data_IF_080355702915
#
_entry.id   IF_080355702915
#
_cell.length_a   1.000
_cell.length_b   1.000
_cell.length_c   1.000
_cell.angle_alpha   90.00
_cell.angle_beta   90.00
_cell.angle_gamma   90.00
#
_symmetry.space_group_name_H-M   'P 1'
#
loop_
_entity.id
_entity.type
_entity.pdbx_description
1 polymer ?
2 non-polymer ?
3 non-polymer ?
4 non-polymer ?
5 water ?
#
# COMPACT_ATOMS: atom_id res chain seq x y z
N UNK A 1 -17.53 8.97 -2.61
CA UNK A 1 -18.69 9.00 -3.48
C UNK A 1 -19.84 8.11 -3.00
N UNK A 2 -19.85 6.88 -3.49
CA UNK A 2 -20.95 5.94 -3.35
C UNK A 2 -20.59 4.82 -2.37
N UNK A 3 -21.14 4.90 -1.16
CA UNK A 3 -20.83 3.93 -0.11
C UNK A 3 -21.13 2.49 -0.51
N UNK A 4 -22.27 2.28 -1.17
CA UNK A 4 -22.66 0.94 -1.58
C UNK A 4 -21.70 0.34 -2.60
N UNK A 5 -21.22 1.14 -3.55
CA UNK A 5 -20.25 0.63 -4.51
C UNK A 5 -18.94 0.31 -3.82
N UNK A 6 -18.63 1.07 -2.77
CA UNK A 6 -17.43 0.82 -1.98
C UNK A 6 -17.52 -0.51 -1.28
N UNK A 7 -18.65 -0.78 -0.63
CA UNK A 7 -18.89 -2.08 0.02
C UNK A 7 -18.61 -3.24 -0.89
N UNK A 8 -19.07 -3.12 -2.13
CA UNK A 8 -18.96 -4.16 -3.13
C UNK A 8 -17.51 -4.46 -3.45
N UNK A 9 -16.65 -3.48 -3.21
CA UNK A 9 -15.25 -3.60 -3.61
C UNK A 9 -14.34 -3.87 -2.41
N UNK A 10 -14.93 -4.07 -1.24
CA UNK A 10 -14.18 -4.10 0.02
C UNK A 10 -13.85 -5.50 0.53
N UNK A 11 -14.11 -6.54 -0.25
CA UNK A 11 -13.97 -7.90 0.29
C UNK A 11 -12.50 -8.20 0.62
N UNK A 12 -11.61 -7.86 -0.29
CA UNK A 12 -10.18 -8.00 -0.06
C UNK A 12 -9.72 -7.12 1.12
N UNK A 13 -10.16 -5.86 1.14
CA UNK A 13 -9.80 -4.92 2.22
C UNK A 13 -10.15 -5.46 3.60
N UNK A 14 -11.30 -6.12 3.70
CA UNK A 14 -11.79 -6.62 4.97
C UNK A 14 -10.89 -7.66 5.62
N UNK A 15 -10.16 -8.41 4.80
CA UNK A 15 -9.27 -9.45 5.29
C UNK A 15 -8.25 -8.91 6.26
N UNK A 16 -7.85 -7.65 6.07
CA UNK A 16 -6.83 -7.01 6.88
C UNK A 16 -7.38 -5.90 7.75
N UNK A 17 -8.25 -5.06 7.19
CA UNK A 17 -8.75 -3.91 7.94
C UNK A 17 -10.01 -4.23 8.72
N UNK A 18 -10.52 -5.44 8.55
CA UNK A 18 -11.67 -5.88 9.30
C UNK A 18 -13.02 -5.72 8.62
N UNK A 19 -13.89 -6.66 8.94
CA UNK A 19 -15.23 -6.74 8.34
C UNK A 19 -16.04 -5.46 8.60
N UNK A 20 -15.75 -4.81 9.72
CA UNK A 20 -16.35 -3.54 10.09
C UNK A 20 -15.28 -2.44 10.22
N UNK A 21 -14.16 -2.60 9.53
CA UNK A 21 -13.15 -1.55 9.46
C UNK A 21 -12.34 -1.38 10.73
N UNK A 22 -12.52 -2.29 11.69
CA UNK A 22 -11.64 -2.34 12.83
C UNK A 22 -10.75 -3.55 12.69
N UNK A 23 -9.44 -3.34 12.65
CA UNK A 23 -8.52 -4.45 12.40
C UNK A 23 -8.30 -5.31 13.65
N UNK A 24 -7.85 -6.54 13.45
CA UNK A 24 -7.54 -7.41 14.57
C UNK A 24 -6.02 -7.53 14.75
N UNK A 25 -5.24 -6.99 13.82
CA UNK A 25 -3.79 -7.06 13.92
C UNK A 25 -3.25 -5.65 14.12
N UNK A 26 -2.33 -5.47 15.08
CA UNK A 26 -2.01 -4.10 15.52
C UNK A 26 -1.27 -3.26 14.53
N UNK A 27 -0.73 -3.86 13.49
CA UNK A 27 0.00 -3.07 12.53
C UNK A 27 -0.84 -2.66 11.33
N UNK A 28 -2.06 -3.18 11.24
CA UNK A 28 -3.01 -2.77 10.20
C UNK A 28 -3.98 -1.72 10.80
N UNK A 29 -4.10 -0.54 10.15
CA UNK A 29 -4.91 0.50 10.78
C UNK A 29 -6.42 0.26 10.67
N UNK A 30 -7.14 0.78 11.66
CA UNK A 30 -8.57 0.87 11.57
C UNK A 30 -8.92 1.91 10.52
N UNK A 31 -9.95 1.64 9.72
CA UNK A 31 -10.47 2.59 8.75
C UNK A 31 -11.87 3.11 9.10
N UNK A 32 -12.57 2.41 10.01
CA UNK A 32 -13.98 2.73 10.27
C UNK A 32 -14.13 4.14 10.79
N UNK A 33 -14.97 4.92 10.09
CA UNK A 33 -15.28 6.27 10.53
C UNK A 33 -14.20 7.30 10.29
N UNK A 34 -13.15 6.92 9.57
CA UNK A 34 -12.10 7.89 9.21
C UNK A 34 -12.64 8.97 8.24
N UNK A 35 -11.99 10.11 8.17
CA UNK A 35 -12.39 11.17 7.26
C UNK A 35 -12.32 10.66 5.84
N UNK A 36 -13.37 10.96 5.06
CA UNK A 36 -13.47 10.46 3.68
C UNK A 36 -12.42 11.04 2.75
N UNK A 37 -12.23 12.35 2.79
CA UNK A 37 -11.18 12.98 1.99
C UNK A 37 -9.78 12.49 2.36
N UNK A 38 -9.52 12.29 3.64
CA UNK A 38 -8.22 11.76 4.06
C UNK A 38 -8.01 10.35 3.50
N UNK A 39 -9.04 9.51 3.61
CA UNK A 39 -8.94 8.13 3.12
C UNK A 39 -8.66 8.12 1.63
N UNK A 40 -9.40 8.95 0.90
CA UNK A 40 -9.21 9.05 -0.56
C UNK A 40 -7.81 9.47 -0.95
N UNK A 41 -7.28 10.48 -0.25
CA UNK A 41 -5.93 10.95 -0.46
C UNK A 41 -4.91 9.84 -0.27
N UNK A 42 -5.06 9.05 0.80
CA UNK A 42 -4.12 7.99 1.10
C UNK A 42 -4.12 6.95 0.00
N UNK A 43 -5.30 6.55 -0.46
CA UNK A 43 -5.41 5.58 -1.53
C UNK A 43 -4.80 6.15 -2.82
N UNK A 44 -5.07 7.42 -3.12
CA UNK A 44 -4.41 8.11 -4.25
C UNK A 44 -2.89 8.12 -4.08
N UNK A 45 -2.42 8.31 -2.86
CA UNK A 45 -0.98 8.45 -2.62
C UNK A 45 -0.27 7.08 -2.65
N UNK A 46 -0.93 6.02 -2.23
CA UNK A 46 -0.39 4.67 -2.42
C UNK A 46 -0.27 4.32 -3.94
N UNK A 47 -1.30 4.68 -4.69
CA UNK A 47 -1.31 4.35 -6.11
C UNK A 47 -0.22 5.06 -6.90
N UNK A 48 0.06 6.31 -6.52
CA UNK A 48 1.04 7.15 -7.20
C UNK A 48 2.44 6.93 -6.70
N UNK A 49 2.58 6.30 -5.54
CA UNK A 49 3.89 6.12 -4.93
C UNK A 49 4.31 7.28 -4.04
N UNK A 50 3.50 8.32 -3.97
CA UNK A 50 3.73 9.41 -3.05
C UNK A 50 3.82 8.90 -1.60
N UNK A 51 3.06 7.86 -1.28
CA UNK A 51 3.16 7.22 0.03
C UNK A 51 3.66 5.82 -0.24
N UNK A 52 4.89 5.56 0.16
CA UNK A 52 5.50 4.29 -0.13
C UNK A 52 5.19 3.24 0.93
N UNK A 53 4.42 2.23 0.52
CA UNK A 53 4.21 1.06 1.34
C UNK A 53 3.97 -0.09 0.37
N UNK A 54 4.90 -1.05 0.31
CA UNK A 54 4.76 -2.06 -0.74
C UNK A 54 3.44 -2.85 -0.67
N UNK A 55 2.93 -3.15 0.52
CA UNK A 55 1.68 -3.87 0.60
C UNK A 55 0.53 -3.04 0.00
N UNK A 56 0.39 -1.79 0.42
CA UNK A 56 -0.75 -1.01 -0.07
C UNK A 56 -0.61 -0.52 -1.51
N UNK A 57 0.61 -0.32 -1.98
CA UNK A 57 0.79 0.06 -3.39
C UNK A 57 0.20 -1.07 -4.25
N UNK A 58 0.44 -2.29 -3.81
CA UNK A 58 -0.13 -3.43 -4.47
C UNK A 58 -1.64 -3.50 -4.38
N UNK A 59 -2.22 -3.18 -3.23
CA UNK A 59 -3.67 -3.29 -3.08
C UNK A 59 -4.47 -2.23 -3.86
N UNK A 60 -3.85 -1.11 -4.22
CA UNK A 60 -4.58 -0.08 -4.97
C UNK A 60 -4.37 -0.15 -6.48
N UNK A 61 -3.51 -1.07 -6.92
CA UNK A 61 -3.15 -1.21 -8.34
C UNK A 61 -4.35 -1.19 -9.28
N UNK A 62 -5.38 -1.96 -8.96
CA UNK A 62 -6.50 -2.09 -9.87
C UNK A 62 -7.64 -1.13 -9.55
N UNK A 63 -7.41 -0.12 -8.71
CA UNK A 63 -8.49 0.77 -8.29
C UNK A 63 -8.55 2.02 -9.18
N UNK A 64 -9.74 2.37 -9.66
CA UNK A 64 -9.89 3.58 -10.46
C UNK A 64 -10.07 4.75 -9.49
N UNK A 65 -9.99 5.99 -9.98
CA UNK A 65 -10.34 7.15 -9.14
C UNK A 65 -11.70 7.05 -8.45
N UNK A 66 -12.73 6.65 -9.19
CA UNK A 66 -14.04 6.45 -8.58
C UNK A 66 -14.02 5.36 -7.51
N UNK A 67 -13.31 4.26 -7.75
CA UNK A 67 -13.24 3.18 -6.75
C UNK A 67 -12.66 3.70 -5.43
N UNK A 68 -11.62 4.51 -5.51
CA UNK A 68 -10.99 4.99 -4.29
C UNK A 68 -11.93 5.93 -3.50
N UNK A 69 -12.66 6.79 -4.21
CA UNK A 69 -13.66 7.65 -3.59
C UNK A 69 -14.78 6.82 -2.92
N UNK A 70 -15.19 5.75 -3.60
CA UNK A 70 -16.27 4.89 -3.12
C UNK A 70 -15.86 4.08 -1.89
N UNK A 71 -14.65 3.53 -1.92
CA UNK A 71 -14.14 2.84 -0.75
C UNK A 71 -14.01 3.80 0.42
N UNK A 72 -13.60 5.04 0.16
CA UNK A 72 -13.48 6.02 1.22
C UNK A 72 -14.85 6.32 1.83
N UNK A 73 -15.85 6.49 0.97
CA UNK A 73 -17.22 6.70 1.43
C UNK A 73 -17.70 5.53 2.26
N UNK A 74 -17.39 4.30 1.84
CA UNK A 74 -17.82 3.13 2.61
C UNK A 74 -17.25 3.10 4.03
N UNK A 75 -15.94 3.26 4.19
CA UNK A 75 -15.35 3.24 5.52
C UNK A 75 -15.71 4.48 6.36
N UNK A 76 -15.81 5.65 5.73
CA UNK A 76 -16.07 6.88 6.48
C UNK A 76 -17.42 6.85 7.15
N UNK A 77 -18.36 6.15 6.53
CA UNK A 77 -19.72 6.13 7.03
C UNK A 77 -19.97 4.96 7.97
N UNK A 78 -18.94 4.18 8.25
CA UNK A 78 -19.07 3.12 9.25
C UNK A 78 -19.28 3.66 10.65
N UNK A 79 -20.36 3.18 11.27
CA UNK A 79 -20.62 3.37 12.70
C UNK A 79 -20.85 2.00 13.32
N UNK B 1 9.09 -22.68 -7.47
CA UNK B 1 8.89 -21.25 -7.68
C UNK B 1 10.12 -20.42 -7.42
N UNK B 2 9.94 -19.09 -7.47
CA UNK B 2 11.05 -18.14 -7.31
C UNK B 2 11.03 -17.60 -5.88
N UNK B 3 11.88 -18.13 -5.03
CA UNK B 3 11.86 -17.80 -3.62
C UNK B 3 12.11 -16.31 -3.36
N UNK B 4 12.89 -15.68 -4.23
CA UNK B 4 13.24 -14.28 -4.07
C UNK B 4 12.02 -13.39 -4.34
N UNK B 5 11.25 -13.75 -5.35
CA UNK B 5 9.97 -13.10 -5.60
C UNK B 5 9.02 -13.36 -4.44
N UNK B 6 8.97 -14.60 -3.94
CA UNK B 6 8.22 -14.92 -2.74
C UNK B 6 8.53 -13.99 -1.60
N UNK B 7 9.83 -13.80 -1.35
CA UNK B 7 10.28 -12.96 -0.25
C UNK B 7 9.73 -11.54 -0.40
N UNK B 8 9.80 -10.98 -1.61
CA UNK B 8 9.33 -9.61 -1.83
C UNK B 8 7.82 -9.53 -1.67
N UNK B 9 7.11 -10.56 -2.14
CA UNK B 9 5.65 -10.61 -1.98
C UNK B 9 5.24 -10.83 -0.49
N UNK B 10 6.12 -11.42 0.31
CA UNK B 10 5.75 -11.89 1.64
C UNK B 10 5.50 -10.74 2.62
N UNK B 11 5.84 -9.51 2.22
CA UNK B 11 5.59 -8.34 3.06
C UNK B 11 4.14 -8.19 3.39
N UNK B 12 3.28 -8.68 2.49
CA UNK B 12 1.85 -8.60 2.79
C UNK B 12 1.34 -9.71 3.73
N UNK B 13 2.18 -10.68 4.10
CA UNK B 13 1.74 -11.85 4.92
C UNK B 13 2.29 -11.80 6.33
N UNK B 14 3.37 -11.04 6.52
CA UNK B 14 4.23 -11.17 7.71
C UNK B 14 3.59 -10.71 9.01
N UNK B 15 2.70 -9.73 8.94
CA UNK B 15 2.01 -9.24 10.12
C UNK B 15 1.17 -10.33 10.81
N UNK B 16 0.77 -11.33 10.05
CA UNK B 16 0.01 -12.45 10.60
C UNK B 16 0.83 -13.73 10.75
N UNK B 17 1.55 -14.12 9.70
CA UNK B 17 2.27 -15.39 9.73
C UNK B 17 3.72 -15.23 10.20
N UNK B 18 4.15 -13.99 10.45
CA UNK B 18 5.46 -13.71 11.02
C UNK B 18 6.52 -13.49 9.97
N UNK B 19 7.51 -12.68 10.33
CA UNK B 19 8.56 -12.31 9.42
C UNK B 19 9.29 -13.56 8.96
N UNK B 20 9.41 -14.55 9.84
CA UNK B 20 10.04 -15.83 9.50
C UNK B 20 9.06 -17.00 9.52
N UNK B 21 7.83 -16.77 9.06
CA UNK B 21 6.85 -17.84 8.91
C UNK B 21 6.42 -18.53 10.21
N UNK B 22 6.72 -17.93 11.34
CA UNK B 22 6.25 -18.43 12.63
C UNK B 22 5.37 -17.35 13.23
N UNK B 23 4.11 -17.67 13.46
CA UNK B 23 3.16 -16.66 13.89
C UNK B 23 3.28 -16.39 15.38
N UNK B 24 2.67 -15.29 15.81
CA UNK B 24 2.68 -14.89 17.21
C UNK B 24 1.32 -15.09 17.88
N UNK B 25 0.37 -15.65 17.12
CA UNK B 25 -1.03 -15.69 17.51
C UNK B 25 -1.56 -17.13 17.30
N UNK B 26 -2.30 -17.68 18.27
CA UNK B 26 -2.82 -19.05 18.12
C UNK B 26 -3.77 -19.23 16.93
N UNK B 27 -4.35 -18.13 16.45
CA UNK B 27 -5.30 -18.16 15.34
C UNK B 27 -4.61 -18.35 13.98
N UNK B 28 -3.36 -17.95 13.90
CA UNK B 28 -2.68 -17.92 12.62
C UNK B 28 -1.67 -19.07 12.58
N UNK B 29 -1.73 -19.91 11.54
CA UNK B 29 -0.80 -21.04 11.50
C UNK B 29 0.63 -20.61 11.12
N UNK B 30 1.61 -21.36 11.61
CA UNK B 30 2.96 -21.23 11.12
C UNK B 30 3.03 -21.74 9.70
N UNK B 31 3.83 -21.08 8.86
CA UNK B 31 4.06 -21.55 7.50
C UNK B 31 5.50 -22.02 7.29
N UNK B 32 6.40 -21.64 8.18
CA UNK B 32 7.82 -21.90 7.99
C UNK B 32 8.11 -23.39 7.89
N UNK B 33 8.83 -23.73 6.83
CA UNK B 33 9.28 -25.08 6.59
C UNK B 33 8.19 -26.01 6.13
N UNK B 34 6.98 -25.50 5.91
CA UNK B 34 5.86 -26.37 5.50
C UNK B 34 6.14 -26.92 4.10
N UNK B 35 5.52 -28.05 3.76
CA UNK B 35 5.70 -28.60 2.41
C UNK B 35 5.28 -27.60 1.35
N UNK B 36 6.17 -27.37 0.37
CA UNK B 36 5.92 -26.40 -0.69
C UNK B 36 4.65 -26.73 -1.48
N UNK B 37 4.45 -27.99 -1.85
CA UNK B 37 3.27 -28.33 -2.63
C UNK B 37 1.99 -28.13 -1.81
N UNK B 38 2.09 -28.41 -0.52
CA UNK B 38 0.94 -28.19 0.35
C UNK B 38 0.54 -26.69 0.41
N UNK B 39 1.51 -25.82 0.69
CA UNK B 39 1.31 -24.39 0.74
C UNK B 39 0.63 -23.92 -0.54
N UNK B 40 1.17 -24.32 -1.69
CA UNK B 40 0.63 -23.85 -2.98
C UNK B 40 -0.80 -24.31 -3.12
N UNK B 41 -1.10 -25.57 -2.74
CA UNK B 41 -2.46 -26.11 -2.84
C UNK B 41 -3.47 -25.34 -1.99
N UNK B 42 -3.08 -25.04 -0.76
CA UNK B 42 -3.94 -24.29 0.13
C UNK B 42 -4.25 -22.92 -0.50
N UNK B 43 -3.23 -22.25 -1.01
CA UNK B 43 -3.41 -20.94 -1.61
C UNK B 43 -4.33 -20.99 -2.84
N UNK B 44 -4.12 -21.99 -3.68
CA UNK B 44 -5.02 -22.25 -4.80
C UNK B 44 -6.46 -22.50 -4.34
N UNK B 45 -6.60 -23.21 -3.23
CA UNK B 45 -7.91 -23.60 -2.73
C UNK B 45 -8.65 -22.40 -2.08
N UNK B 46 -7.92 -21.48 -1.46
CA UNK B 46 -8.53 -20.25 -0.93
C UNK B 46 -8.98 -19.42 -2.14
N UNK B 47 -8.18 -19.41 -3.21
CA UNK B 47 -8.47 -18.57 -4.35
C UNK B 47 -9.68 -19.10 -5.12
N UNK B 48 -9.79 -20.43 -5.22
CA UNK B 48 -10.93 -21.10 -5.85
C UNK B 48 -12.22 -21.12 -5.02
N UNK B 49 -12.12 -20.97 -3.71
CA UNK B 49 -13.29 -21.11 -2.83
C UNK B 49 -13.41 -22.51 -2.25
N UNK B 50 -12.59 -23.45 -2.70
CA UNK B 50 -12.60 -24.81 -2.18
C UNK B 50 -12.40 -24.88 -0.67
N UNK B 51 -11.53 -24.01 -0.15
CA UNK B 51 -11.32 -23.89 1.29
C UNK B 51 -11.87 -22.54 1.75
N UNK B 52 -12.88 -22.60 2.62
CA UNK B 52 -13.69 -21.44 2.95
C UNK B 52 -13.35 -20.79 4.28
N UNK B 53 -12.20 -20.12 4.36
CA UNK B 53 -11.91 -19.19 5.47
C UNK B 53 -12.06 -17.76 4.95
N UNK B 54 -12.85 -16.91 5.64
CA UNK B 54 -13.05 -15.56 5.10
C UNK B 54 -11.79 -14.70 4.95
N UNK B 55 -10.89 -14.76 5.92
CA UNK B 55 -9.68 -13.95 5.88
C UNK B 55 -8.82 -14.30 4.64
N UNK B 56 -8.57 -15.59 4.43
CA UNK B 56 -7.63 -16.03 3.41
C UNK B 56 -8.23 -15.99 2.01
N UNK B 57 -9.53 -16.22 1.89
CA UNK B 57 -10.21 -16.00 0.62
C UNK B 57 -9.99 -14.58 0.14
N UNK B 58 -10.11 -13.61 1.04
CA UNK B 58 -9.90 -12.24 0.67
C UNK B 58 -8.46 -11.93 0.33
N UNK B 59 -7.55 -12.48 1.13
CA UNK B 59 -6.13 -12.23 1.03
C UNK B 59 -5.57 -12.60 -0.34
N UNK B 60 -6.04 -13.71 -0.91
CA UNK B 60 -5.47 -14.21 -2.16
C UNK B 60 -6.05 -13.56 -3.41
N UNK B 61 -7.04 -12.67 -3.24
CA UNK B 61 -7.75 -12.08 -4.36
C UNK B 61 -6.86 -11.39 -5.39
N UNK B 62 -5.81 -10.71 -4.94
CA UNK B 62 -4.86 -10.09 -5.88
C UNK B 62 -3.49 -10.81 -5.92
N UNK B 63 -3.54 -12.14 -5.88
CA UNK B 63 -2.37 -12.99 -6.05
C UNK B 63 -2.54 -13.74 -7.34
N UNK B 64 -1.47 -13.80 -8.13
CA UNK B 64 -1.46 -14.57 -9.38
C UNK B 64 -1.02 -16.00 -9.06
N UNK B 65 -1.33 -16.95 -9.96
CA UNK B 65 -0.84 -18.32 -9.76
C UNK B 65 0.65 -18.36 -9.43
N UNK B 66 1.41 -17.50 -10.10
CA UNK B 66 2.88 -17.46 -9.94
C UNK B 66 3.29 -16.95 -8.54
N UNK B 67 2.62 -15.90 -8.08
CA UNK B 67 2.84 -15.39 -6.71
C UNK B 67 2.67 -16.51 -5.69
N UNK B 68 1.62 -17.30 -5.85
CA UNK B 68 1.34 -18.40 -4.91
C UNK B 68 2.48 -19.42 -4.88
N UNK B 69 2.99 -19.77 -6.06
CA UNK B 69 4.11 -20.68 -6.15
C UNK B 69 5.35 -20.04 -5.54
N UNK B 70 5.53 -18.74 -5.73
CA UNK B 70 6.75 -18.09 -5.25
C UNK B 70 6.73 -17.99 -3.72
N UNK B 71 5.60 -17.58 -3.18
CA UNK B 71 5.41 -17.55 -1.72
C UNK B 71 5.66 -18.92 -1.08
N UNK B 72 5.09 -19.96 -1.66
CA UNK B 72 5.29 -21.32 -1.15
C UNK B 72 6.77 -21.67 -1.08
N UNK B 73 7.52 -21.31 -2.13
CA UNK B 73 8.96 -21.55 -2.21
C UNK B 73 9.71 -20.83 -1.12
N UNK B 74 9.29 -19.58 -0.86
CA UNK B 74 9.89 -18.79 0.20
C UNK B 74 9.69 -19.46 1.55
N UNK B 75 8.44 -19.72 1.92
CA UNK B 75 8.16 -20.31 3.22
C UNK B 75 8.72 -21.73 3.39
N UNK B 76 8.53 -22.58 2.38
CA UNK B 76 9.06 -23.94 2.41
C UNK B 76 10.57 -24.00 2.66
N UNK B 77 11.29 -22.97 2.25
CA UNK B 77 12.74 -22.94 2.41
C UNK B 77 13.26 -22.27 3.67
N UNK B 78 12.40 -22.09 4.67
CA UNK B 78 12.85 -21.63 5.98
C UNK B 78 13.10 -22.81 6.93
N UNK C 1 -4.95 -29.78 26.15
CA UNK C 1 -5.20 -31.19 25.99
C UNK C 1 -4.09 -32.04 26.59
N UNK C 2 -4.24 -33.35 26.47
CA UNK C 2 -3.31 -34.30 27.09
C UNK C 2 -2.38 -34.86 26.03
N UNK C 3 -1.16 -34.33 25.99
CA UNK C 3 -0.20 -34.70 24.94
C UNK C 3 0.18 -36.18 25.00
N UNK C 4 0.26 -36.74 26.20
CA UNK C 4 0.54 -38.19 26.32
C UNK C 4 -0.56 -39.05 25.70
N UNK C 5 -1.82 -38.70 25.91
CA UNK C 5 -2.91 -39.43 25.28
C UNK C 5 -2.90 -39.24 23.74
N UNK C 6 -2.65 -38.02 23.29
CA UNK C 6 -2.52 -37.76 21.86
C UNK C 6 -1.41 -38.58 21.19
N UNK C 7 -0.30 -38.73 21.90
CA UNK C 7 0.77 -39.61 21.43
C UNK C 7 0.26 -41.04 21.22
N UNK C 8 -0.33 -41.64 22.23
CA UNK C 8 -0.85 -43.00 22.08
C UNK C 8 -1.84 -43.10 20.93
N UNK C 9 -2.57 -42.02 20.66
CA UNK C 9 -3.60 -41.99 19.62
C UNK C 9 -3.04 -41.73 18.22
N UNK C 10 -1.78 -41.33 18.13
CA UNK C 10 -1.22 -40.78 16.89
C UNK C 10 -0.74 -41.81 15.90
N UNK C 11 -0.85 -43.08 16.25
CA UNK C 11 -0.38 -44.17 15.40
C UNK C 11 -0.97 -44.04 13.99
N UNK C 12 -2.28 -43.86 13.88
CA UNK C 12 -2.89 -43.68 12.55
C UNK C 12 -2.35 -42.44 11.84
N UNK C 13 -2.25 -41.34 12.58
CA UNK C 13 -1.75 -40.08 12.03
C UNK C 13 -0.32 -40.14 11.53
N UNK C 14 0.53 -40.83 12.27
CA UNK C 14 1.97 -40.86 11.99
C UNK C 14 2.32 -41.56 10.65
N UNK C 15 1.41 -42.40 10.14
CA UNK C 15 1.60 -43.04 8.83
C UNK C 15 1.84 -41.98 7.75
N UNK C 16 1.02 -40.92 7.77
CA UNK C 16 1.11 -39.87 6.76
C UNK C 16 1.83 -38.62 7.19
N UNK C 17 1.65 -38.20 8.44
CA UNK C 17 2.17 -36.91 8.85
C UNK C 17 3.58 -37.11 9.46
N UNK C 18 4.01 -38.36 9.59
CA UNK C 18 5.36 -38.65 10.04
C UNK C 18 5.45 -38.97 11.53
N UNK C 19 6.43 -39.79 11.88
CA UNK C 19 6.63 -40.26 13.25
C UNK C 19 6.81 -39.11 14.19
N UNK C 20 7.47 -38.06 13.72
CA UNK C 20 7.73 -36.87 14.53
C UNK C 20 7.10 -35.61 13.89
N UNK C 21 5.96 -35.80 13.22
CA UNK C 21 5.20 -34.70 12.66
C UNK C 21 5.78 -34.01 11.43
N UNK C 22 6.92 -34.47 10.90
CA UNK C 22 7.43 -33.97 9.61
C UNK C 22 7.12 -35.06 8.54
N UNK C 23 6.39 -34.77 7.49
CA UNK C 23 6.02 -35.83 6.59
C UNK C 23 7.16 -36.13 5.60
N UNK C 24 7.07 -37.30 4.96
CA UNK C 24 8.06 -37.72 3.97
C UNK C 24 7.50 -37.47 2.57
N UNK C 25 6.26 -37.00 2.54
CA UNK C 25 5.43 -37.01 1.34
C UNK C 25 5.03 -35.57 1.04
N UNK C 26 5.43 -35.05 -0.14
CA UNK C 26 5.22 -33.64 -0.53
C UNK C 26 3.84 -32.99 -0.37
N UNK C 27 2.74 -33.75 -0.38
CA UNK C 27 1.41 -33.16 -0.23
C UNK C 27 0.78 -33.50 1.13
N UNK C 28 1.54 -34.18 1.99
CA UNK C 28 1.11 -34.40 3.39
C UNK C 28 1.77 -33.32 4.25
N UNK C 29 0.95 -32.48 4.91
CA UNK C 29 1.58 -31.36 5.60
C UNK C 29 2.33 -31.79 6.85
N UNK C 30 3.36 -31.04 7.22
CA UNK C 30 3.95 -31.13 8.53
C UNK C 30 2.98 -30.57 9.58
N UNK C 31 2.89 -31.28 10.70
CA UNK C 31 2.10 -30.82 11.85
C UNK C 31 2.97 -30.43 13.05
N UNK C 32 4.26 -30.81 13.03
CA UNK C 32 5.13 -30.60 14.18
C UNK C 32 5.30 -29.13 14.52
N UNK C 33 5.02 -28.75 15.77
CA UNK C 33 5.22 -27.38 16.18
C UNK C 33 4.11 -26.42 15.78
N UNK C 34 3.12 -26.89 15.05
CA UNK C 34 2.03 -26.04 14.61
C UNK C 34 1.20 -25.53 15.81
N UNK C 35 0.54 -24.40 15.61
CA UNK C 35 -0.29 -23.77 16.66
C UNK C 35 -1.39 -24.72 17.12
N UNK C 36 -1.49 -24.87 18.44
CA UNK C 36 -2.37 -25.87 19.01
C UNK C 36 -3.84 -25.58 18.72
N UNK C 37 -4.24 -24.32 18.89
CA UNK C 37 -5.60 -23.91 18.65
C UNK C 37 -5.92 -24.05 17.14
N UNK C 38 -4.94 -23.78 16.31
CA UNK C 38 -5.11 -23.93 14.86
C UNK C 38 -5.39 -25.42 14.50
N UNK C 39 -4.57 -26.34 15.03
CA UNK C 39 -4.72 -27.77 14.76
C UNK C 39 -6.07 -28.23 15.20
N UNK C 40 -6.49 -27.76 16.38
CA UNK C 40 -7.75 -28.20 16.91
C UNK C 40 -8.87 -27.75 16.00
N UNK C 41 -8.76 -26.53 15.48
CA UNK C 41 -9.81 -25.99 14.66
C UNK C 41 -9.93 -26.74 13.35
N UNK C 42 -8.78 -27.07 12.75
CA UNK C 42 -8.79 -27.82 11.52
C UNK C 42 -9.43 -29.19 11.71
N UNK C 43 -9.04 -29.93 12.75
CA UNK C 43 -9.65 -31.22 13.02
C UNK C 43 -11.16 -31.10 13.19
N UNK C 44 -11.59 -30.09 13.93
CA UNK C 44 -13.02 -29.89 14.15
C UNK C 44 -13.67 -29.55 12.81
N UNK C 45 -12.97 -28.81 11.96
CA UNK C 45 -13.55 -28.38 10.67
C UNK C 45 -13.65 -29.51 9.66
N UNK C 46 -12.71 -30.44 9.72
CA UNK C 46 -12.81 -31.66 8.93
C UNK C 46 -14.04 -32.48 9.35
N UNK C 47 -14.26 -32.64 10.65
CA UNK C 47 -15.35 -33.44 11.15
C UNK C 47 -16.71 -32.81 10.83
N UNK C 48 -16.77 -31.49 10.88
CA UNK C 48 -18.01 -30.78 10.61
C UNK C 48 -18.29 -30.68 9.12
N UNK C 49 -17.27 -30.94 8.30
CA UNK C 49 -17.40 -30.81 6.85
C UNK C 49 -17.12 -29.41 6.34
N UNK C 50 -16.86 -28.49 7.27
CA UNK C 50 -16.55 -27.10 6.92
C UNK C 50 -15.30 -27.03 6.10
N UNK C 51 -14.30 -27.84 6.47
CA UNK C 51 -13.14 -28.01 5.60
C UNK C 51 -13.23 -29.37 4.90
N UNK C 52 -13.24 -29.33 3.57
CA UNK C 52 -13.59 -30.49 2.81
C UNK C 52 -12.39 -31.12 2.16
N UNK C 53 -11.97 -32.26 2.69
CA UNK C 53 -10.96 -33.04 2.06
C UNK C 53 -11.37 -34.49 2.20
N UNK C 54 -11.33 -35.25 1.10
CA UNK C 54 -11.76 -36.67 1.10
C UNK C 54 -11.14 -37.49 2.21
N UNK C 55 -9.82 -37.40 2.31
CA UNK C 55 -9.01 -38.22 3.20
C UNK C 55 -9.14 -37.87 4.69
N UNK C 56 -8.88 -36.61 5.02
CA UNK C 56 -8.93 -36.15 6.40
C UNK C 56 -10.32 -36.23 7.02
N UNK C 57 -11.35 -35.95 6.23
CA UNK C 57 -12.73 -36.11 6.67
C UNK C 57 -12.96 -37.53 7.14
N UNK C 58 -12.46 -38.49 6.40
CA UNK C 58 -12.54 -39.85 6.86
C UNK C 58 -11.71 -40.05 8.12
N UNK C 59 -10.56 -39.37 8.20
CA UNK C 59 -9.61 -39.68 9.27
C UNK C 59 -10.07 -39.20 10.65
N UNK C 60 -10.96 -38.22 10.67
CA UNK C 60 -11.40 -37.61 11.94
C UNK C 60 -12.72 -38.22 12.40
N UNK C 61 -13.27 -39.11 11.59
CA UNK C 61 -14.63 -39.61 11.77
C UNK C 61 -14.83 -40.24 13.16
N UNK C 62 -13.84 -40.99 13.61
CA UNK C 62 -13.96 -41.72 14.86
C UNK C 62 -13.43 -40.94 16.05
N UNK C 63 -13.10 -39.67 15.86
CA UNK C 63 -12.38 -38.90 16.89
C UNK C 63 -13.36 -38.12 17.74
N UNK C 64 -13.19 -38.18 19.06
CA UNK C 64 -14.01 -37.37 19.94
C UNK C 64 -13.41 -35.97 20.05
N UNK C 65 -14.20 -35.00 20.54
CA UNK C 65 -13.66 -33.68 20.87
C UNK C 65 -12.39 -33.75 21.70
N UNK C 66 -12.34 -34.59 22.76
CA UNK C 66 -11.12 -34.73 23.54
C UNK C 66 -9.93 -35.32 22.77
N UNK C 67 -10.19 -36.29 21.91
CA UNK C 67 -9.12 -36.85 21.07
C UNK C 67 -8.48 -35.77 20.22
N UNK C 68 -9.32 -34.94 19.60
CA UNK C 68 -8.83 -33.86 18.75
C UNK C 68 -7.97 -32.83 19.49
N UNK C 69 -8.38 -32.44 20.70
CA UNK C 69 -7.54 -31.63 21.57
C UNK C 69 -6.24 -32.31 21.97
N UNK C 70 -6.30 -33.63 22.22
CA UNK C 70 -5.13 -34.37 22.65
C UNK C 70 -4.13 -34.50 21.51
N UNK C 71 -4.62 -34.80 20.32
CA UNK C 71 -3.76 -34.85 19.13
C UNK C 71 -3.13 -33.49 18.84
N UNK C 72 -3.91 -32.43 18.85
CA UNK C 72 -3.39 -31.08 18.69
C UNK C 72 -2.30 -30.77 19.67
N UNK C 73 -2.49 -31.19 20.93
CA UNK C 73 -1.53 -30.87 21.96
C UNK C 73 -0.22 -31.62 21.70
N UNK C 74 -0.34 -32.86 21.26
CA UNK C 74 0.84 -33.69 20.98
C UNK C 74 1.74 -33.06 19.89
N UNK C 75 1.15 -32.74 18.74
CA UNK C 75 1.89 -32.15 17.64
C UNK C 75 2.45 -30.74 17.95
N UNK C 76 1.64 -29.89 18.58
CA UNK C 76 2.06 -28.54 18.88
C UNK C 76 3.27 -28.49 19.77
N UNK C 77 3.40 -29.46 20.66
CA UNK C 77 4.51 -29.46 21.60
C UNK C 77 5.79 -30.07 21.03
N UNK C 78 5.76 -30.59 19.80
CA UNK C 78 6.98 -31.08 19.18
C UNK C 78 7.95 -29.95 18.89
N UNK C 79 9.23 -30.25 19.05
CA UNK C 79 10.30 -29.27 18.87
C UNK C 79 11.10 -29.53 17.58
N UNK D 1 3.52 2.46 25.15
CA UNK D 1 3.80 3.78 25.65
C UNK D 1 2.88 4.24 26.76
N UNK D 2 3.18 5.43 27.27
CA UNK D 2 2.53 5.99 28.45
C UNK D 2 1.46 7.02 28.08
N UNK D 3 0.18 6.61 28.09
CA UNK D 3 -0.92 7.49 27.67
C UNK D 3 -0.92 8.82 28.40
N UNK D 4 -0.56 8.80 29.68
CA UNK D 4 -0.63 10.00 30.51
C UNK D 4 0.40 11.03 30.07
N UNK D 5 1.63 10.59 29.84
CA UNK D 5 2.66 11.46 29.31
C UNK D 5 2.29 11.96 27.92
N UNK D 6 1.64 11.11 27.13
CA UNK D 6 1.23 11.48 25.79
C UNK D 6 0.23 12.60 25.86
N UNK D 7 -0.72 12.49 26.78
CA UNK D 7 -1.80 13.47 26.87
C UNK D 7 -1.21 14.81 27.19
N UNK D 8 -0.14 14.81 27.98
CA UNK D 8 0.50 16.05 28.39
C UNK D 8 1.25 16.69 27.22
N UNK D 9 1.61 15.91 26.20
CA UNK D 9 2.32 16.44 25.02
C UNK D 9 1.39 16.69 23.82
N UNK D 10 0.10 16.60 24.04
CA UNK D 10 -0.87 16.53 22.95
C UNK D 10 -1.54 17.84 22.59
N UNK D 11 -1.22 18.96 23.27
CA UNK D 11 -1.88 20.24 23.01
C UNK D 11 -1.73 20.72 21.57
N UNK D 12 -0.52 20.69 21.05
CA UNK D 12 -0.31 21.06 19.68
C UNK D 12 -1.10 20.13 18.70
N UNK D 13 -0.95 18.82 18.88
CA UNK D 13 -1.66 17.82 18.04
C UNK D 13 -3.17 17.98 18.04
N UNK D 14 -3.71 18.36 19.18
CA UNK D 14 -5.14 18.51 19.34
C UNK D 14 -5.72 19.59 18.45
N UNK D 15 -4.87 20.57 18.09
CA UNK D 15 -5.36 21.70 17.32
C UNK D 15 -5.87 21.29 15.93
N UNK D 16 -5.30 20.21 15.39
CA UNK D 16 -5.72 19.67 14.10
C UNK D 16 -6.41 18.36 14.22
N UNK D 17 -5.96 17.51 15.16
CA UNK D 17 -6.52 16.18 15.25
C UNK D 17 -7.71 16.10 16.23
N UNK D 18 -8.00 17.21 16.91
CA UNK D 18 -9.13 17.30 17.81
C UNK D 18 -8.76 16.99 19.25
N UNK D 19 -9.48 17.58 20.20
CA UNK D 19 -9.21 17.37 21.63
C UNK D 19 -9.50 15.93 22.06
N UNK D 20 -10.38 15.25 21.35
CA UNK D 20 -10.67 13.85 21.63
C UNK D 20 -10.27 12.97 20.42
N UNK D 21 -9.27 13.39 19.67
CA UNK D 21 -8.76 12.54 18.60
C UNK D 21 -9.66 12.42 17.37
N UNK D 22 -10.74 13.20 17.34
CA UNK D 22 -11.59 13.30 16.15
C UNK D 22 -11.46 14.70 15.56
N UNK D 23 -11.04 14.78 14.30
CA UNK D 23 -10.76 16.09 13.71
C UNK D 23 -12.04 16.77 13.21
N UNK D 24 -11.92 18.07 12.97
CA UNK D 24 -13.01 18.89 12.46
C UNK D 24 -12.84 19.06 10.96
N UNK D 25 -11.61 18.86 10.48
CA UNK D 25 -11.22 19.24 9.14
C UNK D 25 -11.12 17.99 8.26
N UNK D 26 -11.78 17.97 7.09
CA UNK D 26 -11.87 16.78 6.22
C UNK D 26 -10.56 16.11 5.76
N UNK D 27 -9.47 16.86 5.66
CA UNK D 27 -8.18 16.30 5.25
C UNK D 27 -7.27 15.95 6.42
N UNK D 28 -7.73 16.18 7.65
CA UNK D 28 -6.95 15.82 8.82
C UNK D 28 -7.52 14.58 9.40
N UNK D 29 -6.69 13.56 9.56
CA UNK D 29 -7.25 12.28 10.02
C UNK D 29 -7.61 12.28 11.52
N UNK D 30 -8.65 11.52 11.85
CA UNK D 30 -8.90 11.08 13.21
C UNK D 30 -7.82 10.14 13.71
N UNK D 31 -7.44 10.28 14.97
CA UNK D 31 -6.45 9.40 15.58
C UNK D 31 -7.06 8.54 16.68
N UNK D 32 -8.26 8.92 17.14
CA UNK D 32 -8.89 8.26 18.27
C UNK D 32 -9.12 6.75 18.05
N UNK D 33 -8.63 5.94 18.98
CA UNK D 33 -8.84 4.50 18.94
C UNK D 33 -8.04 3.77 17.89
N UNK D 34 -7.21 4.48 17.14
CA UNK D 34 -6.30 3.87 16.18
C UNK D 34 -5.34 2.88 16.87
N UNK D 35 -4.87 1.89 16.13
CA UNK D 35 -3.90 0.93 16.66
C UNK D 35 -2.60 1.61 17.09
N UNK D 36 -2.16 1.29 18.31
CA UNK D 36 -0.99 1.96 18.86
C UNK D 36 0.24 1.75 18.00
N UNK D 37 0.49 0.52 17.57
CA UNK D 37 1.70 0.22 16.80
C UNK D 37 1.70 0.99 15.45
N UNK D 38 0.53 1.06 14.82
CA UNK D 38 0.38 1.76 13.56
C UNK D 38 0.74 3.25 13.74
N UNK D 39 0.17 3.89 14.76
CA UNK D 39 0.40 5.30 15.01
C UNK D 39 1.88 5.55 15.28
N UNK D 40 2.50 4.68 16.06
CA UNK D 40 3.91 4.81 16.32
C UNK D 40 4.74 4.72 15.04
N UNK D 41 4.43 3.75 14.18
CA UNK D 41 5.12 3.67 12.89
C UNK D 41 5.00 4.96 12.10
N UNK D 42 3.81 5.55 12.00
CA UNK D 42 3.61 6.73 11.17
C UNK D 42 4.45 7.90 11.69
N UNK D 43 4.46 8.10 13.01
CA UNK D 43 5.25 9.17 13.60
C UNK D 43 6.75 8.98 13.30
N UNK D 44 7.27 7.77 13.54
CA UNK D 44 8.66 7.44 13.16
C UNK D 44 8.89 7.70 11.70
N UNK D 45 7.91 7.34 10.86
CA UNK D 45 8.04 7.51 9.40
C UNK D 45 8.02 8.96 8.92
N UNK D 46 7.24 9.82 9.59
CA UNK D 46 7.33 11.25 9.35
C UNK D 46 8.71 11.80 9.77
N UNK D 47 9.24 11.34 10.89
CA UNK D 47 10.51 11.88 11.39
C UNK D 47 11.71 11.44 10.52
N UNK D 48 11.67 10.18 10.11
CA UNK D 48 12.70 9.60 9.27
C UNK D 48 12.58 10.10 7.83
N UNK D 49 11.43 10.68 7.50
CA UNK D 49 11.18 11.17 6.17
C UNK D 49 10.71 10.10 5.21
N UNK D 50 10.54 8.87 5.71
CA UNK D 50 10.04 7.77 4.89
C UNK D 50 8.56 7.96 4.47
N UNK D 51 7.79 8.68 5.29
CA UNK D 51 6.47 9.18 4.89
C UNK D 51 6.53 10.71 4.70
N UNK D 52 6.26 11.14 3.47
CA UNK D 52 6.38 12.55 3.09
C UNK D 52 5.10 13.36 3.23
N UNK D 53 5.10 14.23 4.23
CA UNK D 53 4.09 15.26 4.33
C UNK D 53 4.75 16.44 5.01
N UNK D 54 4.87 17.58 4.29
CA UNK D 54 5.61 18.71 4.88
C UNK D 54 5.10 19.12 6.28
N UNK D 55 3.78 19.09 6.47
CA UNK D 55 3.20 19.51 7.77
C UNK D 55 3.65 18.58 8.91
N UNK D 56 3.40 17.28 8.78
CA UNK D 56 3.77 16.34 9.84
C UNK D 56 5.26 16.10 10.06
N UNK D 57 6.06 16.32 9.03
CA UNK D 57 7.49 16.21 9.21
C UNK D 57 7.86 17.27 10.23
N UNK D 58 7.33 18.47 10.01
CA UNK D 58 7.58 19.58 10.91
C UNK D 58 7.19 19.22 12.34
N UNK D 59 6.04 18.57 12.47
CA UNK D 59 5.43 18.33 13.76
C UNK D 59 6.20 17.32 14.61
N UNK D 60 6.95 16.43 13.98
CA UNK D 60 7.58 15.35 14.72
C UNK D 60 9.06 15.61 15.01
N UNK D 61 9.63 16.62 14.39
CA UNK D 61 11.07 16.82 14.54
C UNK D 61 11.49 16.95 16.01
N UNK D 62 10.62 17.48 16.88
CA UNK D 62 11.01 17.70 18.28
C UNK D 62 10.73 16.52 19.22
N UNK D 63 10.14 15.45 18.69
CA UNK D 63 9.69 14.34 19.53
C UNK D 63 10.72 13.23 19.65
N UNK D 64 10.99 12.79 20.88
CA UNK D 64 11.82 11.60 21.11
C UNK D 64 11.03 10.35 20.74
N UNK D 65 11.73 9.22 20.61
CA UNK D 65 11.07 7.93 20.43
C UNK D 65 10.07 7.62 21.52
N UNK D 66 10.37 7.92 22.78
CA UNK D 66 9.41 7.70 23.84
C UNK D 66 8.17 8.60 23.70
N UNK D 67 8.37 9.89 23.39
CA UNK D 67 7.26 10.83 23.17
C UNK D 67 6.32 10.27 22.09
N UNK D 68 6.89 9.75 21.02
CA UNK D 68 6.06 9.25 19.93
C UNK D 68 5.25 8.01 20.34
N UNK D 69 5.88 7.10 21.07
CA UNK D 69 5.18 5.97 21.66
C UNK D 69 4.10 6.44 22.62
N UNK D 70 4.42 7.47 23.39
CA UNK D 70 3.50 7.97 24.40
C UNK D 70 2.29 8.62 23.76
N UNK D 71 2.51 9.39 22.69
CA UNK D 71 1.38 9.97 21.96
C UNK D 71 0.53 8.87 21.31
N UNK D 72 1.17 7.89 20.69
CA UNK D 72 0.44 6.77 20.11
C UNK D 72 -0.46 6.07 21.13
N UNK D 73 0.06 5.80 22.32
CA UNK D 73 -0.73 5.15 23.35
C UNK D 73 -1.88 6.04 23.81
N UNK D 74 -1.62 7.33 23.94
CA UNK D 74 -2.66 8.27 24.29
C UNK D 74 -3.86 8.19 23.31
N UNK D 75 -3.60 8.37 22.02
CA UNK D 75 -4.70 8.29 21.05
C UNK D 75 -5.32 6.89 20.97
N UNK D 76 -4.49 5.87 21.00
CA UNK D 76 -4.96 4.49 20.81
C UNK D 76 -5.94 4.07 21.92
N UNK D 77 -5.81 4.68 23.07
CA UNK D 77 -6.53 4.23 24.23
C UNK D 77 -7.65 5.19 24.61
N UNK D 78 -7.94 6.14 23.73
CA UNK D 78 -9.04 7.08 23.92
C UNK D 78 -10.19 6.69 23.01
N UNK E 1 -7.12 31.55 -13.07
CA UNK E 1 -8.06 30.46 -13.21
C UNK E 1 -8.64 30.12 -11.86
N UNK E 2 -9.69 29.30 -11.84
CA UNK E 2 -10.36 28.92 -10.59
C UNK E 2 -10.24 27.44 -10.26
N UNK E 3 -9.59 27.12 -9.14
CA UNK E 3 -9.35 25.73 -8.76
C UNK E 3 -10.61 24.89 -8.64
N UNK E 4 -11.62 25.42 -7.95
CA UNK E 4 -12.87 24.71 -7.81
C UNK E 4 -13.47 24.27 -9.17
N UNK E 5 -13.42 25.17 -10.14
CA UNK E 5 -13.90 24.90 -11.48
C UNK E 5 -13.04 23.84 -12.21
N UNK E 6 -11.72 23.91 -12.04
CA UNK E 6 -10.84 22.91 -12.62
C UNK E 6 -11.11 21.53 -12.03
N UNK E 7 -11.36 21.47 -10.72
CA UNK E 7 -11.66 20.19 -10.05
C UNK E 7 -12.76 19.38 -10.76
N UNK E 8 -13.82 20.08 -11.17
CA UNK E 8 -14.95 19.45 -11.81
C UNK E 8 -14.60 18.83 -13.18
N UNK E 9 -13.73 19.50 -13.94
CA UNK E 9 -13.34 19.03 -15.27
C UNK E 9 -12.31 17.90 -15.22
N UNK E 10 -11.69 17.74 -14.05
CA UNK E 10 -10.52 16.91 -13.90
C UNK E 10 -10.84 15.44 -13.97
N UNK E 11 -12.13 15.12 -13.99
CA UNK E 11 -12.53 13.75 -14.19
C UNK E 11 -11.97 13.17 -15.51
N UNK E 12 -11.72 14.01 -16.50
CA UNK E 12 -11.18 13.46 -17.74
C UNK E 12 -9.65 13.29 -17.72
N UNK E 13 -8.99 13.76 -16.67
CA UNK E 13 -7.50 13.73 -16.60
C UNK E 13 -6.97 12.68 -15.60
N UNK E 14 -7.82 12.31 -14.66
CA UNK E 14 -7.41 11.65 -13.40
C UNK E 14 -6.93 10.26 -13.67
N UNK E 15 -7.47 9.64 -14.70
CA UNK E 15 -7.12 8.28 -15.02
C UNK E 15 -5.65 8.15 -15.47
N UNK E 16 -5.07 9.23 -15.98
CA UNK E 16 -3.68 9.22 -16.40
C UNK E 16 -2.78 10.04 -15.50
N UNK E 17 -3.21 11.24 -15.14
CA UNK E 17 -2.37 12.13 -14.34
C UNK E 17 -2.54 11.92 -12.84
N UNK E 18 -3.47 11.04 -12.44
CA UNK E 18 -3.70 10.72 -11.03
C UNK E 18 -4.81 11.59 -10.45
N UNK E 19 -5.57 11.05 -9.50
CA UNK E 19 -6.63 11.81 -8.84
C UNK E 19 -6.04 12.95 -8.04
N UNK E 20 -4.78 12.83 -7.61
CA UNK E 20 -4.15 13.91 -6.89
C UNK E 20 -2.92 14.44 -7.66
N UNK E 21 -2.96 14.32 -8.98
CA UNK E 21 -2.01 15.01 -9.82
C UNK E 21 -0.65 14.35 -9.92
N UNK E 22 -0.53 13.16 -9.37
CA UNK E 22 0.68 12.36 -9.52
C UNK E 22 0.37 11.04 -10.18
N UNK E 23 1.03 10.75 -11.30
CA UNK E 23 0.67 9.59 -12.10
C UNK E 23 1.30 8.30 -11.55
N UNK E 24 0.82 7.15 -12.05
CA UNK E 24 1.35 5.86 -11.62
C UNK E 24 2.28 5.26 -12.69
N UNK E 25 2.42 5.99 -13.79
CA UNK E 25 2.97 5.46 -15.04
C UNK E 25 4.07 6.41 -15.53
N UNK E 26 5.21 5.84 -15.94
CA UNK E 26 6.38 6.69 -16.23
C UNK E 26 6.24 7.64 -17.40
N UNK E 27 5.34 7.33 -18.32
CA UNK E 27 5.22 8.17 -19.48
C UNK E 27 4.18 9.27 -19.30
N UNK E 28 3.34 9.19 -18.27
CA UNK E 28 2.50 10.34 -17.93
C UNK E 28 3.15 11.26 -16.90
N UNK E 29 3.26 12.57 -17.20
CA UNK E 29 3.81 13.49 -16.20
C UNK E 29 2.90 13.81 -15.03
N UNK E 30 3.55 14.12 -13.91
CA UNK E 30 2.87 14.70 -12.76
C UNK E 30 2.51 16.14 -13.02
N UNK E 31 1.29 16.52 -12.61
CA UNK E 31 0.79 17.86 -12.74
C UNK E 31 0.72 18.57 -11.38
N UNK E 32 0.68 17.79 -10.29
CA UNK E 32 0.45 18.33 -8.96
C UNK E 32 1.43 19.43 -8.56
N UNK E 33 0.90 20.62 -8.26
CA UNK E 33 1.70 21.71 -7.72
C UNK E 33 2.54 22.43 -8.74
N UNK E 34 2.36 22.07 -10.01
CA UNK E 34 3.04 22.73 -11.11
C UNK E 34 2.58 24.19 -11.20
N UNK E 35 3.44 25.06 -11.72
CA UNK E 35 3.09 26.46 -11.96
C UNK E 35 1.87 26.60 -12.88
N UNK E 36 0.89 27.36 -12.44
CA UNK E 36 -0.34 27.52 -13.20
C UNK E 36 -0.09 28.14 -14.56
N UNK E 37 0.77 29.15 -14.64
CA UNK E 37 0.99 29.79 -15.94
C UNK E 37 1.61 28.81 -16.94
N UNK E 38 2.45 27.93 -16.42
CA UNK E 38 3.13 26.96 -17.26
C UNK E 38 2.12 25.93 -17.78
N UNK E 39 1.30 25.38 -16.89
CA UNK E 39 0.32 24.38 -17.33
C UNK E 39 -0.59 24.97 -18.39
N UNK E 40 -1.02 26.22 -18.19
CA UNK E 40 -1.94 26.87 -19.11
C UNK E 40 -1.28 27.04 -20.44
N UNK E 41 0.00 27.41 -20.43
CA UNK E 41 0.73 27.57 -21.69
C UNK E 41 0.86 26.24 -22.43
N UNK E 42 1.16 25.17 -21.69
CA UNK E 42 1.28 23.86 -22.29
C UNK E 42 -0.04 23.46 -22.91
N UNK E 43 -1.12 23.61 -22.16
CA UNK E 43 -2.42 23.30 -22.74
C UNK E 43 -2.70 24.14 -24.02
N UNK E 44 -2.40 25.44 -23.98
CA UNK E 44 -2.58 26.29 -25.17
C UNK E 44 -1.72 25.84 -26.34
N UNK E 45 -0.51 25.38 -26.07
CA UNK E 45 0.43 24.92 -27.10
C UNK E 45 0.04 23.58 -27.71
N UNK E 46 -0.53 22.69 -26.91
CA UNK E 46 -1.12 21.48 -27.45
C UNK E 46 -2.23 21.85 -28.43
N UNK E 47 -3.02 22.84 -28.06
CA UNK E 47 -4.20 23.19 -28.83
C UNK E 47 -3.86 23.90 -30.15
N UNK E 48 -2.86 24.79 -30.08
CA UNK E 48 -2.35 25.51 -31.25
C UNK E 48 -1.52 24.60 -32.14
N UNK E 49 -1.01 23.50 -31.60
CA UNK E 49 -0.12 22.63 -32.36
C UNK E 49 1.35 22.97 -32.20
N UNK E 50 1.65 24.07 -31.51
CA UNK E 50 3.03 24.39 -31.16
C UNK E 50 3.75 23.25 -30.41
N UNK E 51 3.04 22.52 -29.56
CA UNK E 51 3.59 21.31 -28.96
C UNK E 51 2.84 20.08 -29.52
N UNK E 52 3.58 19.12 -30.07
CA UNK E 52 3.01 18.04 -30.88
C UNK E 52 3.13 16.65 -30.24
N UNK E 53 2.35 16.40 -29.21
CA UNK E 53 2.18 15.03 -28.70
C UNK E 53 0.74 14.60 -29.06
N UNK E 54 0.61 13.43 -29.71
CA UNK E 54 -0.70 12.93 -30.17
C UNK E 54 -1.78 12.88 -29.09
N UNK E 55 -1.43 12.39 -27.90
CA UNK E 55 -2.43 12.19 -26.86
C UNK E 55 -3.01 13.52 -26.41
N UNK E 56 -2.13 14.46 -26.08
CA UNK E 56 -2.58 15.74 -25.56
C UNK E 56 -3.16 16.68 -26.62
N UNK E 57 -2.69 16.50 -27.85
CA UNK E 57 -3.23 17.20 -29.00
C UNK E 57 -4.74 16.85 -29.10
N UNK E 58 -5.06 15.56 -28.98
CA UNK E 58 -6.44 15.10 -28.87
C UNK E 58 -7.18 15.60 -27.66
N UNK E 59 -6.61 15.37 -26.49
CA UNK E 59 -7.25 15.72 -25.23
C UNK E 59 -7.76 17.17 -25.17
N UNK E 60 -7.00 18.12 -25.71
CA UNK E 60 -7.32 19.55 -25.53
C UNK E 60 -8.46 20.04 -26.46
N UNK E 61 -8.76 19.25 -27.48
CA UNK E 61 -9.87 19.58 -28.35
C UNK E 61 -11.19 19.61 -27.59
N UNK E 62 -11.21 18.95 -26.44
CA UNK E 62 -12.39 18.92 -25.59
C UNK E 62 -12.44 20.12 -24.65
N UNK E 63 -11.46 21.01 -24.76
CA UNK E 63 -11.31 22.10 -23.81
C UNK E 63 -11.49 23.49 -24.41
N UNK E 64 -12.22 24.30 -23.68
CA UNK E 64 -12.28 25.74 -23.92
C UNK E 64 -11.06 26.36 -23.24
N UNK E 65 -10.67 27.56 -23.70
CA UNK E 65 -9.55 28.25 -23.04
C UNK E 65 -9.79 28.48 -21.56
N UNK E 66 -11.04 28.76 -21.16
CA UNK E 66 -11.34 28.89 -19.74
C UNK E 66 -11.11 27.59 -18.97
N UNK E 67 -11.45 26.47 -19.58
CA UNK E 67 -11.26 25.16 -18.95
C UNK E 67 -9.78 24.93 -18.70
N UNK E 68 -8.95 25.34 -19.66
CA UNK E 68 -7.51 25.16 -19.56
C UNK E 68 -6.97 25.88 -18.37
N UNK E 69 -7.34 27.15 -18.22
CA UNK E 69 -6.88 27.94 -17.12
C UNK E 69 -7.36 27.39 -15.79
N UNK E 70 -8.59 26.84 -15.79
CA UNK E 70 -9.16 26.40 -14.52
C UNK E 70 -8.53 25.07 -14.07
N UNK E 71 -8.31 24.18 -15.02
CA UNK E 71 -7.54 22.97 -14.77
C UNK E 71 -6.15 23.29 -14.26
N UNK E 72 -5.50 24.29 -14.86
CA UNK E 72 -4.17 24.68 -14.45
C UNK E 72 -4.20 25.05 -13.01
N UNK E 73 -5.20 25.84 -12.63
CA UNK E 73 -5.26 26.36 -11.28
C UNK E 73 -5.55 25.25 -10.28
N UNK E 74 -6.40 24.30 -10.70
CA UNK E 74 -6.72 23.14 -9.89
C UNK E 74 -5.45 22.35 -9.56
N UNK E 75 -4.67 22.02 -10.57
CA UNK E 75 -3.48 21.19 -10.31
C UNK E 75 -2.40 21.97 -9.57
N UNK E 76 -2.26 23.23 -9.95
CA UNK E 76 -1.28 24.11 -9.36
C UNK E 76 -1.47 24.22 -7.85
N UNK E 77 -2.74 24.21 -7.43
CA UNK E 77 -3.10 24.31 -6.00
C UNK E 77 -2.85 23.06 -5.15
N UNK E 78 -2.61 21.91 -5.78
CA UNK E 78 -2.24 20.70 -5.05
C UNK E 78 -0.84 20.79 -4.43
N UNK E 79 -0.67 20.06 -3.33
CA UNK E 79 0.66 19.77 -2.76
C UNK E 79 1.33 20.99 -2.14
N UNK F 1 18.92 6.33 -15.27
CA UNK F 1 19.93 7.33 -15.00
C UNK F 1 20.45 7.23 -13.57
N UNK F 2 21.47 8.02 -13.25
CA UNK F 2 22.06 8.01 -11.92
C UNK F 2 21.86 9.34 -11.22
N UNK F 3 21.15 9.32 -10.09
CA UNK F 3 20.78 10.55 -9.37
C UNK F 3 21.99 11.39 -8.95
N UNK F 4 23.03 10.76 -8.42
CA UNK F 4 24.23 11.52 -8.03
C UNK F 4 24.84 12.23 -9.26
N UNK F 5 24.93 11.52 -10.37
CA UNK F 5 25.42 12.08 -11.63
C UNK F 5 24.70 13.39 -11.99
N UNK F 6 23.37 13.34 -12.03
CA UNK F 6 22.58 14.52 -12.34
C UNK F 6 22.83 15.72 -11.42
N UNK F 7 23.11 15.47 -10.13
CA UNK F 7 23.21 16.55 -9.16
C UNK F 7 24.29 17.54 -9.53
N UNK F 8 25.38 17.04 -10.13
CA UNK F 8 26.54 17.85 -10.43
C UNK F 8 26.25 18.78 -11.60
N UNK F 9 25.68 18.22 -12.67
CA UNK F 9 25.33 18.99 -13.87
C UNK F 9 24.21 20.01 -13.59
N UNK F 10 23.41 19.75 -12.56
CA UNK F 10 22.19 20.52 -12.28
C UNK F 10 22.45 21.96 -11.87
N UNK F 11 23.71 22.28 -11.66
CA UNK F 11 24.11 23.64 -11.37
C UNK F 11 23.72 24.67 -12.45
N UNK F 12 23.76 24.29 -13.72
CA UNK F 12 23.38 25.25 -14.74
C UNK F 12 21.85 25.44 -14.84
N UNK F 13 21.08 24.61 -14.14
CA UNK F 13 19.62 24.66 -14.23
C UNK F 13 19.01 25.45 -13.11
N UNK F 14 19.78 25.67 -12.06
CA UNK F 14 19.23 26.02 -10.74
C UNK F 14 18.61 27.40 -10.70
N UNK F 15 19.15 28.32 -11.49
CA UNK F 15 18.68 29.71 -11.46
C UNK F 15 17.25 29.84 -11.97
N UNK F 16 16.81 28.90 -12.78
CA UNK F 16 15.47 28.96 -13.35
C UNK F 16 14.55 27.94 -12.71
N UNK F 17 14.99 26.69 -12.67
CA UNK F 17 14.17 25.59 -12.17
C UNK F 17 14.20 25.40 -10.64
N UNK F 18 15.16 26.04 -9.96
CA UNK F 18 15.26 25.96 -8.51
C UNK F 18 16.32 25.00 -8.03
N UNK F 19 16.86 25.32 -6.85
CA UNK F 19 17.91 24.51 -6.26
C UNK F 19 17.40 23.12 -5.93
N UNK F 20 16.13 23.08 -5.57
CA UNK F 20 15.47 21.82 -5.26
C UNK F 20 14.37 21.45 -6.27
N UNK F 21 14.45 21.99 -7.48
CA UNK F 21 13.52 21.64 -8.55
C UNK F 21 12.15 22.30 -8.44
N UNK F 22 12.04 23.29 -7.55
CA UNK F 22 10.85 24.11 -7.46
C UNK F 22 11.25 25.49 -7.90
N UNK F 23 10.60 26.04 -8.92
CA UNK F 23 11.05 27.32 -9.45
C UNK F 23 10.44 28.44 -8.65
N UNK F 24 10.97 29.64 -8.84
CA UNK F 24 10.44 30.85 -8.19
C UNK F 24 9.66 31.74 -9.15
N UNK F 25 9.53 31.32 -10.41
CA UNK F 25 8.99 32.17 -11.48
C UNK F 25 7.86 31.41 -12.19
N UNK F 26 6.70 32.06 -12.43
CA UNK F 26 5.50 31.33 -12.90
C UNK F 26 5.64 30.63 -14.22
N UNK F 27 6.65 31.00 -15.01
CA UNK F 27 6.79 30.54 -16.37
C UNK F 27 7.90 29.50 -16.51
N UNK F 28 8.62 29.25 -15.41
CA UNK F 28 9.63 28.19 -15.40
C UNK F 28 8.98 27.04 -14.64
N UNK F 29 8.87 25.86 -15.28
CA UNK F 29 8.22 24.75 -14.57
C UNK F 29 9.04 24.15 -13.43
N UNK F 30 8.35 23.58 -12.44
CA UNK F 30 8.97 22.76 -11.42
C UNK F 30 9.37 21.46 -12.07
N UNK F 31 10.51 20.92 -11.65
CA UNK F 31 10.99 19.61 -12.11
C UNK F 31 11.01 18.56 -10.99
N UNK F 32 10.95 19.02 -9.73
CA UNK F 32 11.06 18.14 -8.57
C UNK F 32 10.00 17.04 -8.49
N UNK F 33 10.49 15.81 -8.45
CA UNK F 33 9.68 14.61 -8.34
C UNK F 33 8.98 14.19 -9.61
N UNK F 34 9.23 14.90 -10.71
CA UNK F 34 8.68 14.54 -11.99
C UNK F 34 9.15 13.16 -12.40
N UNK F 35 8.33 12.44 -13.17
CA UNK F 35 8.69 11.14 -13.69
C UNK F 35 10.02 11.16 -14.49
N UNK F 36 10.93 10.26 -14.17
CA UNK F 36 12.24 10.27 -14.79
C UNK F 36 12.17 10.07 -16.30
N UNK F 37 11.39 9.11 -16.77
CA UNK F 37 11.33 8.84 -18.22
C UNK F 37 10.72 10.03 -18.97
N UNK F 38 9.77 10.70 -18.33
CA UNK F 38 9.19 11.90 -18.90
C UNK F 38 10.23 13.04 -19.06
N UNK F 39 11.01 13.29 -18.03
CA UNK F 39 11.99 14.38 -18.09
C UNK F 39 13.00 14.13 -19.19
N UNK F 40 13.43 12.87 -19.35
CA UNK F 40 14.41 12.49 -20.36
C UNK F 40 13.86 12.66 -21.76
N UNK F 41 12.61 12.24 -21.95
CA UNK F 41 11.93 12.44 -23.21
C UNK F 41 11.91 13.93 -23.56
N UNK F 42 11.54 14.78 -22.60
CA UNK F 42 11.43 16.20 -22.87
C UNK F 42 12.78 16.77 -23.27
N UNK F 43 13.82 16.45 -22.50
CA UNK F 43 15.17 16.91 -22.87
C UNK F 43 15.60 16.43 -24.28
N UNK F 44 15.42 15.15 -24.58
CA UNK F 44 15.67 14.61 -25.93
C UNK F 44 14.82 15.32 -26.98
N UNK F 45 13.55 15.60 -26.68
CA UNK F 45 12.70 16.33 -27.62
C UNK F 45 13.20 17.78 -27.90
N UNK F 46 13.63 18.50 -26.86
CA UNK F 46 14.26 19.82 -27.08
C UNK F 46 15.46 19.70 -27.99
N UNK F 47 16.29 18.69 -27.74
CA UNK F 47 17.52 18.52 -28.50
C UNK F 47 17.26 18.17 -29.97
N UNK F 48 16.32 17.26 -30.21
CA UNK F 48 15.95 16.85 -31.56
C UNK F 48 15.17 17.93 -32.27
N UNK F 49 14.58 18.86 -31.53
CA UNK F 49 13.74 19.89 -32.12
C UNK F 49 12.27 19.54 -32.18
N UNK F 50 11.92 18.35 -31.70
CA UNK F 50 10.53 17.92 -31.70
C UNK F 50 9.68 18.79 -30.75
N UNK F 51 10.30 19.27 -29.68
CA UNK F 51 9.68 20.28 -28.83
C UNK F 51 10.42 21.61 -29.00
N UNK F 52 9.69 22.63 -29.39
CA UNK F 52 10.29 23.86 -29.91
C UNK F 52 10.04 24.99 -28.93
N UNK F 53 10.99 25.16 -28.03
CA UNK F 53 11.00 26.29 -27.11
C UNK F 53 12.38 26.92 -27.24
N UNK F 54 12.44 28.23 -27.52
CA UNK F 54 13.78 28.79 -27.82
C UNK F 54 14.77 28.63 -26.66
N UNK F 55 14.31 28.86 -25.43
CA UNK F 55 15.20 28.79 -24.29
C UNK F 55 15.74 27.41 -24.08
N UNK F 56 14.86 26.41 -24.00
CA UNK F 56 15.34 25.06 -23.77
C UNK F 56 16.06 24.44 -24.95
N UNK F 57 15.69 24.84 -26.15
CA UNK F 57 16.43 24.38 -27.31
C UNK F 57 17.91 24.81 -27.23
N UNK F 58 18.17 26.06 -26.80
CA UNK F 58 19.55 26.50 -26.61
C UNK F 58 20.21 25.78 -25.44
N UNK F 59 19.46 25.62 -24.37
CA UNK F 59 19.97 24.97 -23.16
C UNK F 59 20.48 23.55 -23.40
N UNK F 60 19.76 22.73 -24.16
CA UNK F 60 20.18 21.33 -24.30
C UNK F 60 21.40 21.18 -25.24
N UNK F 61 21.78 22.26 -25.91
CA UNK F 61 23.07 22.29 -26.62
C UNK F 61 24.23 22.06 -25.65
N UNK F 62 24.02 22.36 -24.37
CA UNK F 62 25.02 22.13 -23.36
C UNK F 62 25.08 20.70 -22.76
N UNK F 63 24.13 19.84 -23.12
CA UNK F 63 24.00 18.51 -22.50
C UNK F 63 24.26 17.35 -23.45
N UNK F 64 24.86 16.29 -22.91
CA UNK F 64 25.04 15.04 -23.65
C UNK F 64 23.83 14.13 -23.43
N UNK F 65 23.71 13.04 -24.21
CA UNK F 65 22.64 12.09 -23.97
C UNK F 65 22.68 11.55 -22.57
N UNK F 66 23.88 11.34 -22.03
CA UNK F 66 24.05 10.88 -20.66
C UNK F 66 23.62 11.90 -19.61
N UNK F 67 23.97 13.17 -19.81
CA UNK F 67 23.50 14.25 -18.94
C UNK F 67 21.97 14.31 -18.84
N UNK F 68 21.28 14.05 -19.94
CA UNK F 68 19.84 14.20 -19.91
C UNK F 68 19.25 13.09 -19.03
N UNK F 69 19.79 11.88 -19.17
CA UNK F 69 19.35 10.76 -18.37
C UNK F 69 19.67 11.03 -16.92
N UNK F 70 20.89 11.53 -16.66
CA UNK F 70 21.34 11.75 -15.29
C UNK F 70 20.56 12.85 -14.61
N UNK F 71 20.29 13.93 -15.33
CA UNK F 71 19.52 15.04 -14.80
C UNK F 71 18.09 14.62 -14.45
N UNK F 72 17.49 13.82 -15.33
CA UNK F 72 16.16 13.24 -15.11
C UNK F 72 16.12 12.47 -13.81
N UNK F 73 17.01 11.50 -13.68
CA UNK F 73 17.14 10.69 -12.46
C UNK F 73 17.29 11.54 -11.22
N UNK F 74 18.03 12.64 -11.34
CA UNK F 74 18.28 13.48 -10.19
C UNK F 74 16.98 14.15 -9.72
N UNK F 75 16.30 14.83 -10.64
CA UNK F 75 15.07 15.54 -10.26
C UNK F 75 13.94 14.59 -9.87
N UNK F 76 13.87 13.42 -10.50
CA UNK F 76 12.79 12.49 -10.23
C UNK F 76 12.92 11.95 -8.82
N UNK F 77 14.15 11.90 -8.33
CA UNK F 77 14.38 11.41 -6.97
C UNK F 77 14.01 12.36 -5.85
N UNK F 78 13.75 13.63 -6.15
CA UNK F 78 13.42 14.57 -5.08
C UNK F 78 12.06 14.30 -4.43
#
# INVERSE_FOLDING_TARGET
>A
GDAAAGKAKSVMCAACHGAAGVSAVPTYPNLAGQKEAYLTKQLNDFKSGKRNDPTMKGMVMALSPADMENLAAYYANMK
>B
GDAAAGKAKSVMCAACHGAAGVSAVPTYPNLAGQKEAYLTKQLNDFKSGKRNDPTMKGMVMALSPADMENLAAYYANMK
>C
GDAAAGKAKSVMCAACHGAAGVSAVPTYPNLAGQKEAYLTKQLNDFKSGKRNDPTMKGMVMALSPADMENLAAYYANMK
>D
GDAAAGKAKSVMCAACHGAAGVSAVPTYPNLAGQKEAYLTKQLNDFKSGKRNDPTMKGMVMALSPADMENLAAYYANMK
>E
GDAAAGKAKSVMCAACHGAAGVSAVPTYPNLAGQKEAYLTKQLNDFKSGKRNDPTMKGMVMALSPADMENLAAYYANMK
>F
GDAAAGKAKSVMCAACHGAAGVSAVPTYPNLAGQKEAYLTKQLNDFKSGKRNDPTMKGMVMALSPADMENLAAYYANMK
#
